data_IF_186847893621
#
_entry.id   IF_186847893621
#
_cell.length_a   1.000
_cell.length_b   1.000
_cell.length_c   1.000
_cell.angle_alpha   90.00
_cell.angle_beta   90.00
_cell.angle_gamma   90.00
#
_symmetry.space_group_name_H-M   'P 1'
#
loop_
_entity.id
_entity.type
_entity.pdbx_description
1 polymer ?
#
# COMPACT_ATOMS: atom_id res chain seq x y z
N UNK A 1 17.08 1.33 -10.75
CA UNK A 1 15.27 0.34 -11.19
C UNK A 1 15.38 -1.25 -10.77
N UNK A 2 14.85 -1.86 -9.94
CA UNK A 2 14.94 -3.15 -9.44
C UNK A 2 14.56 -3.92 -10.83
N UNK A 3 15.34 -5.35 -11.07
CA UNK A 3 14.84 -6.37 -12.03
C UNK A 3 13.50 -6.70 -12.02
N UNK A 4 12.74 -6.76 -10.91
CA UNK A 4 11.61 -6.58 -10.58
C UNK A 4 10.64 -5.98 -11.28
N UNK A 5 10.77 -5.08 -10.88
CA UNK A 5 10.24 -3.80 -11.42
C UNK A 5 10.16 -3.66 -12.38
N UNK A 6 11.22 -4.08 -13.82
CA UNK A 6 11.17 -3.75 -14.98
C UNK A 6 10.50 -5.10 -15.60
N UNK A 7 10.98 -6.60 -14.57
CA UNK A 7 9.74 -7.35 -15.12
C UNK A 7 7.94 -7.62 -15.23
N UNK A 8 7.93 -6.61 -14.21
CA UNK A 8 6.17 -6.60 -14.08
C UNK A 8 5.78 -5.28 -14.79
N UNK A 9 6.44 -4.06 -14.96
CA UNK A 9 6.03 -3.17 -16.17
C UNK A 9 5.84 -4.14 -17.78
N UNK A 10 6.97 -4.66 -17.78
CA UNK A 10 7.08 -5.19 -19.32
C UNK A 10 5.87 -6.54 -19.33
N UNK A 11 5.21 -6.72 -17.91
CA UNK A 11 3.91 -7.61 -17.92
C UNK A 11 2.97 -6.69 -18.52
N UNK A 12 3.28 -5.25 -17.58
CA UNK A 12 2.06 -4.39 -17.69
C UNK A 12 1.83 -3.69 -19.10
N UNK A 13 2.79 -3.47 -19.56
CA UNK A 13 2.94 -3.32 -21.63
C UNK A 13 2.18 -4.01 -22.79
N UNK A 14 2.55 -5.35 -22.05
CA UNK A 14 2.26 -6.43 -22.89
C UNK A 14 0.42 -6.89 -22.89
N UNK A 15 0.24 -6.61 -21.60
CA UNK A 15 -1.50 -6.80 -21.45
C UNK A 15 -1.98 -5.12 -21.45
N UNK A 16 -2.06 -4.24 -21.38
CA UNK A 16 -2.36 -3.06 -22.09
C UNK A 16 -2.29 -2.82 -23.87
N UNK A 17 -1.25 -3.77 -24.30
CA UNK A 17 -1.24 -3.93 -25.77
C UNK A 17 -1.81 -4.79 -26.31
N UNK A 18 -2.72 -5.79 -25.12
CA UNK A 18 -3.29 -7.15 -25.86
C UNK A 18 -2.26 -8.13 -26.83
N UNK A 19 -0.65 -8.16 -26.29
CA UNK A 19 -0.15 -8.92 -26.64
C UNK A 19 0.28 -10.23 -25.91
N UNK A 20 1.01 -11.09 -26.31
CA UNK A 20 1.35 -12.33 -26.00
C UNK A 20 2.71 -11.58 -24.82
N UNK A 21 2.53 -11.89 -23.66
CA UNK A 21 4.10 -12.33 -22.71
C UNK A 21 5.12 -12.57 -23.59
N UNK A 22 6.25 -11.10 -23.53
CA UNK A 22 7.38 -11.37 -23.51
C UNK A 22 8.17 -12.50 -23.21
N UNK A 23 8.92 -12.96 -24.40
CA UNK A 23 9.95 -14.20 -24.01
C UNK A 23 10.58 -13.78 -22.86
N UNK A 24 11.26 -14.83 -22.10
CA UNK A 24 12.58 -14.34 -21.38
C UNK A 24 13.79 -13.96 -21.83
N UNK A 25 13.93 -14.59 -23.74
CA UNK A 25 15.32 -13.82 -23.81
C UNK A 25 14.77 -12.31 -23.96
N UNK A 26 13.97 -12.03 -24.24
CA UNK A 26 13.68 -10.15 -24.44
C UNK A 26 13.62 -9.81 -23.24
N UNK A 27 12.85 -10.05 -22.23
CA UNK A 27 13.22 -10.11 -20.77
C UNK A 27 14.75 -9.81 -20.46
N UNK A 28 15.26 -11.00 -20.57
CA UNK A 28 16.74 -10.68 -20.28
C UNK A 28 17.53 -9.65 -20.95
N UNK A 29 17.39 -9.56 -22.33
CA UNK A 29 17.94 -8.44 -23.11
C UNK A 29 17.63 -6.92 -22.36
N UNK A 30 16.49 -6.30 -22.18
CA UNK A 30 16.39 -5.54 -21.64
C UNK A 30 16.68 -5.14 -20.09
N UNK A 31 16.42 -6.21 -19.71
CA UNK A 31 17.38 -6.28 -18.16
C UNK A 31 18.80 -5.76 -18.33
N UNK A 32 19.28 -6.45 -19.35
CA UNK A 32 20.97 -5.99 -19.94
C UNK A 32 21.57 -4.91 -20.15
N UNK A 33 20.16 -4.43 -20.99
CA UNK A 33 20.13 -3.01 -21.48
C UNK A 33 19.77 -2.41 -20.45
N UNK A 34 18.87 -2.05 -19.34
CA UNK A 34 19.01 -1.55 -17.92
C UNK A 34 20.09 -1.20 -16.76
N UNK A 35 21.03 -2.72 -17.27
CA UNK A 35 22.40 -2.53 -16.51
C UNK A 35 23.69 -1.81 -17.40
N UNK A 36 23.96 -2.07 -18.53
CA UNK A 36 24.44 -1.36 -19.26
C UNK A 36 24.51 -0.56 -20.03
N UNK A 37 23.29 0.30 -19.40
CA UNK A 37 23.20 1.69 -20.34
C UNK A 37 22.88 1.80 -21.77
N UNK A 38 22.47 0.51 -22.18
CA UNK A 38 22.52 0.54 -23.84
C UNK A 38 20.88 0.93 -24.08
N UNK A 39 20.72 1.35 -25.42
CA UNK A 39 19.58 1.81 -25.93
C UNK A 39 18.70 0.36 -26.10
N UNK A 40 17.76 0.64 -25.96
CA UNK A 40 16.35 -0.57 -26.35
C UNK A 40 15.26 -0.10 -26.21
N UNK A 41 14.56 -0.67 -27.75
CA UNK A 41 12.79 0.00 -27.42
C UNK A 41 12.31 -0.09 -26.71
N UNK A 42 11.69 -1.48 -25.57
CA UNK A 42 11.60 -1.48 -24.31
C UNK A 42 11.87 -1.23 -23.44
N UNK A 43 13.01 -0.53 -22.99
CA UNK A 43 13.50 -0.16 -22.29
C UNK A 43 12.95 1.49 -22.13
N UNK A 44 12.57 2.12 -23.38
CA UNK A 44 12.27 3.62 -23.02
C UNK A 44 10.52 3.14 -22.70
N UNK A 45 10.11 1.97 -23.28
CA UNK A 45 8.49 1.79 -22.76
C UNK A 45 8.56 1.45 -21.81
N UNK A 46 9.40 0.92 -21.01
CA UNK A 46 9.49 0.65 -19.62
C UNK A 46 9.40 1.99 -18.49
N UNK A 47 10.27 2.76 -18.82
CA UNK A 47 10.80 3.70 -18.62
C UNK A 47 9.94 5.14 -17.91
N UNK A 48 8.61 4.80 -19.71
CA UNK A 48 7.50 6.09 -19.55
C UNK A 48 6.25 5.24 -18.59
N UNK A 49 6.47 3.68 -18.20
CA UNK A 49 5.10 3.45 -17.99
C UNK A 49 5.35 3.54 -16.19
N UNK A 50 4.55 4.14 -16.25
CA UNK A 50 4.15 4.41 -13.98
C UNK A 50 3.72 3.44 -13.50
N UNK A 51 5.14 2.67 -13.18
CA UNK A 51 4.82 1.30 -12.46
C UNK A 51 4.61 1.75 -10.97
N UNK A 52 3.18 1.06 -11.28
CA UNK A 52 2.52 1.32 -10.07
C UNK A 52 2.93 0.12 -9.48
N UNK A 53 3.53 -0.30 -9.07
CA UNK A 53 4.14 -1.37 -7.93
C UNK A 53 2.92 -1.44 -7.00
N UNK A 54 2.11 -2.84 -8.15
CA UNK A 54 1.19 -3.62 -6.85
C UNK A 54 2.12 -4.42 -5.95
N UNK A 55 2.77 -4.21 -4.86
CA UNK A 55 3.72 -4.65 -4.09
C UNK A 55 3.20 -5.29 -3.53
N UNK A 56 3.24 -7.20 -4.22
CA UNK A 56 2.64 -8.27 -4.01
C UNK A 56 3.80 -8.79 -2.70
N UNK A 57 4.73 -8.14 -2.11
CA UNK A 57 5.87 -8.44 -1.49
C UNK A 57 5.04 -7.94 0.28
N UNK A 58 4.44 -7.19 0.17
CA UNK A 58 3.90 -6.06 1.08
C UNK A 58 5.03 -5.29 2.05
N UNK A 59 6.54 -5.17 1.27
CA UNK A 59 7.75 -4.77 1.55
C UNK A 59 7.53 -3.11 2.17
N UNK A 60 6.79 -2.57 0.69
CA UNK A 60 6.95 -1.00 0.63
C UNK A 60 5.88 -0.70 1.86
N UNK A 61 6.85 0.66 2.34
CA UNK A 61 5.85 1.43 3.25
C UNK A 61 4.27 1.52 2.98
N UNK A 62 3.77 1.67 1.64
CA UNK A 62 2.37 2.06 1.38
C UNK A 62 2.05 0.59 1.38
N UNK A 63 1.99 -0.46 1.61
CA UNK A 63 1.56 -1.32 1.24
C UNK A 63 1.32 -1.94 2.84
N UNK A 64 2.20 -1.93 3.62
CA UNK A 64 2.20 -1.98 4.99
C UNK A 64 1.09 -1.17 5.23
N UNK A 65 1.05 0.12 5.03
CA UNK A 65 0.47 0.97 5.63
C UNK A 65 -1.28 1.55 5.45
N UNK A 66 -1.40 0.93 3.65
CA UNK A 66 -3.00 -0.17 3.34
C UNK A 66 -3.40 -1.25 3.82
N UNK A 67 -2.32 -1.95 4.46
CA UNK A 67 -3.03 -3.48 4.90
C UNK A 67 -3.17 -3.09 6.20
N UNK A 68 -2.22 -2.06 7.21
CA UNK A 68 -2.83 -1.73 8.48
C UNK A 68 -4.08 -1.13 8.79
N UNK A 69 -4.28 0.06 7.82
CA UNK A 69 -5.22 1.06 7.13
C UNK A 69 -6.43 0.30 6.98
N UNK A 70 -6.30 -1.07 5.99
CA UNK A 70 -7.70 -2.02 5.87
C UNK A 70 -8.66 -2.04 7.18
N UNK A 71 -8.74 -1.90 8.60
CA UNK A 71 -9.24 -2.27 9.09
C UNK A 71 -10.36 -0.34 9.74
N UNK A 72 -11.79 -0.84 9.64
CA UNK A 72 -12.69 0.26 9.45
C UNK A 72 -12.11 1.22 10.87
N UNK A 73 -11.95 2.40 10.72
CA UNK A 73 -11.61 3.29 11.84
C UNK A 73 -10.29 3.65 12.58
N UNK A 74 -9.42 2.56 11.65
CA UNK A 74 -8.10 2.63 11.68
C UNK A 74 -7.04 3.74 11.41
N UNK A 75 -7.78 4.20 10.30
CA UNK A 75 -6.85 5.22 9.67
C UNK A 75 -7.41 7.01 10.86
N UNK A 76 -8.63 6.59 11.49
CA UNK A 76 -8.97 8.03 12.21
C UNK A 76 -7.84 7.61 13.48
N UNK A 77 -7.74 6.62 13.68
CA UNK A 77 -6.65 6.04 15.05
C UNK A 77 -5.11 6.37 14.69
N UNK A 78 -5.04 5.53 13.97
CA UNK A 78 -3.67 5.92 13.29
C UNK A 78 -2.90 7.80 13.02
N UNK A 79 -4.00 8.09 12.22
CA UNK A 79 -3.92 9.52 12.34
C UNK A 79 -3.55 10.61 13.93
N UNK A 80 -4.66 10.05 14.66
CA UNK A 80 -4.48 10.56 15.99
C UNK A 80 -3.34 10.34 17.00
N UNK A 81 -3.31 8.90 16.65
CA UNK A 81 -2.15 8.79 17.56
C UNK A 81 -0.43 8.93 17.24
N UNK A 82 -0.21 9.05 15.35
CA UNK A 82 0.72 9.52 15.13
C UNK A 82 1.06 10.82 15.08
N UNK A 83 0.28 11.51 15.10
CA UNK A 83 0.08 12.91 15.04
C UNK A 83 0.04 13.71 13.83
N UNK A 84 -0.29 12.82 12.83
CA UNK A 84 -0.10 12.94 11.38
C UNK A 84 -1.86 13.21 11.04
N UNK A 85 -2.10 14.82 10.14
CA UNK A 85 -3.20 14.91 9.74
C UNK A 85 -4.08 13.98 8.99
N UNK A 86 -5.13 13.45 9.06
CA UNK A 86 -6.22 12.62 8.08
C UNK A 86 -5.86 12.87 6.73
N UNK A 87 -6.14 14.03 6.15
CA UNK A 87 -5.91 14.61 4.78
C UNK A 87 -5.06 13.81 3.93
N UNK A 88 -2.93 14.20 4.98
CA UNK A 88 -2.00 13.81 4.83
C UNK A 88 -2.12 12.00 4.93
N UNK A 89 -2.60 11.46 5.69
CA UNK A 89 -2.76 10.18 5.50
C UNK A 89 -3.21 9.57 4.36
N UNK A 90 -4.43 10.09 4.14
CA UNK A 90 -5.07 10.11 2.95
C UNK A 90 -4.68 9.66 1.62
N UNK A 91 -3.93 11.67 1.68
CA UNK A 91 -3.10 11.68 0.36
C UNK A 91 -1.71 10.54 0.07
N UNK A 92 -1.07 10.13 1.69
CA UNK A 92 -0.23 9.03 1.01
C UNK A 92 -1.25 8.06 0.63
N UNK A 93 -1.95 7.35 0.75
CA UNK A 93 -2.56 6.12 0.72
C UNK A 93 -3.28 6.63 -0.61
N UNK A 94 -3.76 7.38 -1.10
CA UNK A 94 -4.08 8.03 -2.39
C UNK A 94 -2.95 7.86 -3.62
N UNK A 95 -1.81 7.33 -3.26
CA UNK A 95 -0.63 7.54 -3.88
C UNK A 95 0.13 9.03 -4.14
N UNK A 96 -1.41 10.22 -3.88
CA UNK A 96 -1.16 11.47 -4.53
C UNK A 96 0.57 12.62 -3.72
N UNK A 97 1.47 11.63 -2.45
CA UNK A 97 2.19 12.07 -2.06
C UNK A 97 3.19 11.03 -1.83
N UNK A 98 4.21 11.04 -1.71
CA UNK A 98 5.51 10.48 -1.75
C UNK A 98 5.45 10.21 0.24
N UNK A 99 5.48 9.00 0.77
CA UNK A 99 5.63 8.32 2.65
C UNK A 99 7.73 9.14 2.36
N UNK A 100 7.95 10.05 3.11
CA UNK A 100 8.68 10.17 3.84
C UNK A 100 9.38 9.24 4.32
N UNK A 101 10.92 9.08 4.14
CA UNK A 101 11.49 7.56 5.92
C UNK A 101 11.18 8.27 7.13
N UNK A 102 11.12 9.72 7.37
CA UNK A 102 11.18 10.45 8.74
C UNK A 102 9.70 10.31 9.06
N UNK A 103 8.55 10.52 7.93
CA UNK A 103 7.41 10.21 8.48
C UNK A 103 6.87 9.04 8.22
N UNK A 104 7.25 8.22 7.45
CA UNK A 104 7.39 6.40 7.81
C UNK A 104 7.63 5.81 9.12
N UNK A 105 8.65 6.07 9.51
CA UNK A 105 9.54 5.85 10.90
C UNK A 105 8.17 6.42 11.85
N UNK A 106 7.96 7.81 11.97
CA UNK A 106 7.00 8.31 12.85
C UNK A 106 5.50 7.51 12.95
N UNK A 107 4.55 6.93 11.39
CA UNK A 107 4.00 6.20 11.14
C UNK A 107 3.92 4.82 11.88
N UNK A 108 5.18 4.24 11.63
CA UNK A 108 5.49 3.02 11.96
C UNK A 108 5.58 2.92 13.31
N UNK A 109 6.32 3.38 13.93
CA UNK A 109 6.63 3.74 15.68
C UNK A 109 5.13 4.11 16.33
N UNK A 110 4.30 4.62 15.52
CA UNK A 110 2.75 4.92 16.20
C UNK A 110 1.33 3.44 15.97
N UNK A 111 2.22 2.40 15.49
CA UNK A 111 1.51 1.24 15.09
C UNK A 111 1.04 0.10 15.94
N UNK A 112 1.97 0.20 16.73
CA UNK A 112 1.40 -0.80 18.47
C UNK A 112 0.36 0.29 19.25
N UNK A 113 0.78 1.57 19.18
CA UNK A 113 0.18 2.24 20.09
C UNK A 113 -1.43 2.42 19.33
N UNK A 114 -1.34 2.46 18.17
CA UNK A 114 -2.72 2.86 16.81
C UNK A 114 -3.47 1.02 17.33
N UNK A 115 -2.80 0.17 17.25
CA UNK A 115 -3.80 -1.41 18.04
C UNK A 115 -4.37 -1.28 18.75
N UNK A 116 -3.39 -0.64 19.95
CA UNK A 116 -3.31 -0.95 21.51
C UNK A 116 -5.08 -0.18 21.85
N UNK A 117 -5.18 1.44 20.79
CA UNK A 117 -6.18 2.19 21.31
C UNK A 117 -7.79 1.82 20.14
N UNK A 118 -7.47 0.90 19.36
CA UNK A 118 -8.00 0.62 18.37
C UNK A 118 -9.16 -1.01 18.98
N UNK A 119 -8.04 -1.25 19.91
CA UNK A 119 -8.61 -2.80 20.54
C UNK A 119 -9.16 -2.22 21.93
N UNK A 120 -9.33 -1.04 22.87
CA UNK A 120 -9.35 -0.70 23.45
C UNK A 120 -10.81 0.15 23.43
N UNK A 121 -10.85 0.41 22.12
CA UNK A 121 -12.17 1.81 21.11
C UNK A 121 -13.40 0.22 21.22
N UNK A 122 -12.80 -0.91 20.75
CA UNK A 122 -13.74 -2.16 20.30
C UNK A 122 -13.87 -2.73 21.09
N UNK A 123 -13.44 -3.18 22.74
CA UNK A 123 -13.80 -3.61 24.01
C UNK A 123 -14.95 -2.81 24.39
N UNK A 124 -15.20 -1.53 24.40
CA UNK A 124 -15.89 -0.58 24.52
C UNK A 124 -17.08 -0.90 23.52
N UNK A 125 -17.37 -0.88 22.19
CA UNK A 125 -17.76 -0.86 21.42
C UNK A 125 -19.03 -2.30 22.10
N UNK A 126 -17.90 -3.92 22.07
CA UNK A 126 -18.70 -4.96 22.26
C UNK A 126 -19.67 -4.53 23.91
N UNK A 127 -19.04 -4.03 24.75
CA UNK A 127 -19.44 -3.76 25.75
C UNK A 127 -20.28 -3.18 26.21
N UNK A 128 -20.78 -2.11 24.88
CA UNK A 128 -21.64 -0.93 24.47
C UNK A 128 -23.11 -1.71 24.08
N UNK A 129 -22.41 -2.46 22.88
CA UNK A 129 -23.68 -3.59 22.21
C UNK A 129 -24.33 -4.47 23.10
N UNK A 130 -23.57 -5.27 24.27
CA UNK A 130 -24.28 -6.30 24.89
C UNK A 130 -24.48 -5.36 25.86
N UNK A 131 -24.50 -4.26 26.29
CA UNK A 131 -25.47 -3.68 27.62
C UNK A 131 -26.71 -3.05 26.64
N UNK A 132 -26.77 -2.81 25.35
CA UNK A 132 -27.75 -1.86 24.56
C UNK A 132 -28.60 -3.19 24.43
N UNK A 133 -28.57 -4.62 23.76
CA UNK A 133 -29.22 -5.76 23.83
C UNK A 133 -29.53 -6.34 25.41
N UNK A 134 -29.06 -6.00 26.07
CA UNK A 134 -29.70 -6.31 27.81
C UNK A 134 -30.66 -5.48 28.05
N UNK A 135 -30.55 -4.08 27.56
CA UNK A 135 -31.56 -3.14 27.87
C UNK A 135 -32.36 -2.67 26.91
N UNK A 136 -32.66 -3.04 25.49
CA UNK A 136 -33.70 -3.27 24.41
C UNK A 136 -34.09 -4.26 24.21
N UNK A 137 -33.58 -5.57 24.95
CA UNK A 137 -34.47 -6.32 24.59
C UNK A 137 -35.89 -7.04 25.34
N UNK A 138 -36.32 -6.32 26.39
CA UNK A 138 -37.61 -6.57 26.94
C UNK A 138 -38.53 -5.74 26.93
N UNK A 139 -39.57 -5.90 26.05
CA UNK A 139 -40.83 -5.37 26.13
C UNK A 139 -41.65 -6.23 25.03
N UNK A 140 -42.76 -6.83 25.46
CA UNK A 140 -44.02 -7.73 25.05
C UNK A 140 -43.55 -7.74 23.03
#
# INVERSE_FOLDING_TARGET
>A
MKSQDIRQALIQIAERNNRPHYTACVVRDVLFAFHNDLDHPLKRAVMNEVVVTVDIDGTSQLAQLKKFCLLYGMREILAQVAGVPLRTLRAYLACERAITDKTWVKLQSSFDAALSEYERKNKKSTTIENLTKKYCGGAA
#
